data_IF_479589142906
#
_entry.id   IF_479589142906
#
_cell.length_a   1.000
_cell.length_b   1.000
_cell.length_c   1.000
_cell.angle_alpha   90.00
_cell.angle_beta   90.00
_cell.angle_gamma   90.00
#
_symmetry.space_group_name_H-M   'P 1'
#
loop_
_entity.id
_entity.type
_entity.pdbx_description
1 polymer ?
#
# COMPACT_ATOMS: atom_id res chain seq x y z
N UNK A 1 -14.69 35.07 5.66
CA UNK A 1 -13.33 34.30 6.02
C UNK A 1 -12.79 33.56 5.19
N UNK A 2 -12.14 33.37 3.98
CA UNK A 2 -11.81 31.97 3.21
C UNK A 2 -10.85 31.63 4.02
N UNK A 3 -10.97 30.38 4.43
CA UNK A 3 -9.79 29.47 5.48
C UNK A 3 -9.51 29.29 4.45
N UNK A 4 -8.00 29.53 4.96
CA UNK A 4 -6.73 28.84 3.84
C UNK A 4 -6.70 27.42 3.91
N UNK A 5 -6.99 27.27 2.09
CA UNK A 5 -7.10 25.90 1.88
C UNK A 5 -5.83 24.94 1.97
N UNK A 6 -5.34 24.69 2.91
CA UNK A 6 -3.86 24.62 3.37
C UNK A 6 -3.83 23.64 2.08
N UNK A 7 -2.35 23.33 1.14
CA UNK A 7 -2.19 22.47 0.09
C UNK A 7 -2.11 21.32 0.67
N UNK A 8 -3.29 20.55 0.54
CA UNK A 8 -3.21 19.08 0.79
C UNK A 8 -1.96 18.04 0.29
N UNK A 9 -1.09 17.88 1.11
CA UNK A 9 0.30 17.54 0.79
C UNK A 9 -0.10 15.70 0.51
N UNK A 10 -0.13 15.82 -0.81
CA UNK A 10 -0.17 14.44 -2.05
C UNK A 10 0.92 13.87 -1.18
N UNK A 11 0.51 12.33 -0.61
CA UNK A 11 1.38 11.56 -0.61
C UNK A 11 1.75 11.16 -1.81
N UNK A 12 2.98 10.65 -2.04
CA UNK A 12 3.79 10.07 -3.15
C UNK A 12 3.89 8.96 -2.82
N UNK A 13 3.21 7.81 -3.35
CA UNK A 13 3.05 6.31 -3.33
C UNK A 13 4.88 5.99 -3.60
N UNK A 14 5.44 5.53 -2.72
CA UNK A 14 6.80 4.69 -3.57
C UNK A 14 7.00 3.20 -4.30
N UNK A 15 7.80 2.84 -4.76
CA UNK A 15 7.78 1.63 -5.93
C UNK A 15 6.81 1.01 -5.52
N UNK A 16 6.90 0.14 -4.71
CA UNK A 16 6.33 -0.96 -3.64
C UNK A 16 5.04 -0.94 -3.58
N UNK A 17 4.71 0.33 -3.75
CA UNK A 17 3.30 0.67 -2.71
C UNK A 17 2.49 1.10 -4.74
N UNK A 18 3.01 1.57 -5.63
CA UNK A 18 2.87 1.50 -6.67
C UNK A 18 2.99 0.24 -7.61
N UNK A 19 3.57 -0.48 -7.55
CA UNK A 19 3.32 -1.93 -7.99
C UNK A 19 2.40 -2.98 -7.44
N UNK A 20 2.26 -2.91 -5.55
CA UNK A 20 0.35 -3.17 -5.25
C UNK A 20 -0.48 -2.43 -5.71
N UNK A 21 -0.65 -1.56 -6.15
CA UNK A 21 -2.08 -0.71 -6.29
C UNK A 21 -2.01 -1.68 -7.67
N UNK A 22 -1.09 -1.61 -8.24
CA UNK A 22 -1.34 -2.58 -10.30
C UNK A 22 -1.76 -3.50 -10.73
N UNK A 23 -1.64 -4.42 -8.98
CA UNK A 23 -2.29 -5.49 -8.39
C UNK A 23 -3.90 -6.26 -9.18
N UNK A 24 -4.04 -6.99 -9.64
CA UNK A 24 -5.52 -7.02 -9.99
C UNK A 24 -6.20 -7.41 -8.62
N UNK A 25 -7.22 -7.11 -8.10
CA UNK A 25 -8.54 -7.03 -6.78
C UNK A 25 -8.13 -8.37 -6.23
N UNK A 26 -7.90 -9.36 -6.58
CA UNK A 26 -7.70 -10.80 -6.08
C UNK A 26 -6.26 -10.92 -5.67
N UNK A 27 -5.50 -10.60 -6.48
CA UNK A 27 -4.13 -10.47 -5.63
C UNK A 27 -3.86 -9.56 -4.63
N UNK A 28 -4.11 -8.15 -4.38
CA UNK A 28 -3.64 -7.34 -3.74
C UNK A 28 -4.90 -7.91 -2.25
N UNK A 29 -5.42 -8.37 -2.29
CA UNK A 29 -6.47 -9.19 -1.12
C UNK A 29 -5.73 -10.42 -0.57
N UNK A 30 -4.98 -11.20 -1.46
CA UNK A 30 -3.90 -12.27 -0.53
C UNK A 30 -2.81 -11.71 -0.21
N UNK A 31 -2.43 -10.91 -0.58
CA UNK A 31 -1.13 -10.41 0.23
C UNK A 31 -1.53 -9.51 1.22
N UNK A 32 -3.22 -8.51 1.01
CA UNK A 32 -3.18 -8.34 2.50
C UNK A 32 -3.80 -9.07 3.65
N UNK A 33 -4.14 -10.24 2.57
CA UNK A 33 -4.74 -11.49 4.12
C UNK A 33 -2.93 -12.15 4.49
N UNK A 34 -1.89 -12.35 4.12
CA UNK A 34 -0.61 -12.58 4.27
C UNK A 34 -0.12 -11.60 4.90
N UNK A 35 -0.40 -10.54 4.96
CA UNK A 35 -0.01 -9.20 5.78
C UNK A 35 -0.72 -9.22 6.77
N UNK A 36 -1.45 -10.13 6.91
CA UNK A 36 -2.64 -10.41 8.74
C UNK A 36 -3.62 -8.80 8.59
N UNK A 37 -3.64 -8.44 7.59
CA UNK A 37 -4.33 -6.99 7.38
C UNK A 37 -5.37 -7.03 6.37
N UNK A 38 -6.43 -6.15 6.46
CA UNK A 38 -7.58 -6.11 5.50
C UNK A 38 -7.37 -5.96 4.00
N UNK A 39 -8.30 -5.64 3.18
CA UNK A 39 -8.27 -4.91 1.86
C UNK A 39 -8.03 -3.33 1.62
N UNK A 40 -8.85 -2.71 2.90
CA UNK A 40 -9.21 -1.68 3.12
C UNK A 40 -7.69 -0.25 3.45
N UNK A 41 -7.20 -1.58 4.31
CA UNK A 41 -5.85 -0.90 5.40
C UNK A 41 -4.60 -0.82 4.40
N UNK A 42 -4.62 -1.93 3.42
CA UNK A 42 -3.78 -2.51 2.27
C UNK A 42 -3.98 -1.38 0.91
N UNK A 43 -5.02 -1.08 0.78
CA UNK A 43 -5.25 0.12 0.12
C UNK A 43 -5.13 1.48 -0.04
N UNK A 44 -5.57 1.66 1.85
CA UNK A 44 -4.98 3.21 2.04
C UNK A 44 -3.47 3.28 2.49
N UNK A 45 -2.43 1.95 2.41
CA UNK A 45 -1.08 1.87 2.25
C UNK A 45 -0.53 2.07 1.00
N UNK A 46 -1.35 1.59 0.13
CA UNK A 46 -0.97 1.17 -1.62
C UNK A 46 -0.87 2.89 -2.06
N UNK A 47 -2.12 3.65 -0.91
CA UNK A 47 -1.87 5.12 -1.65
C UNK A 47 -0.91 6.20 -0.73
N UNK A 48 -0.29 5.56 -0.01
CA UNK A 48 0.96 6.64 0.68
C UNK A 48 0.04 7.22 2.07
N UNK A 49 -1.36 6.19 2.77
CA UNK A 49 -1.73 6.62 3.78
C UNK A 49 -1.34 6.46 4.93
N UNK A 50 -1.12 6.90 5.67
CA UNK A 50 -1.20 6.33 7.57
C UNK A 50 -1.72 5.31 7.27
N UNK A 51 -1.00 4.14 7.97
CA UNK A 51 -1.66 2.84 8.47
C UNK A 51 -0.12 2.62 9.61
N UNK A 52 -0.82 1.46 10.61
CA UNK A 52 -0.05 0.86 11.37
C UNK A 52 1.27 1.19 10.97
N UNK A 53 2.52 1.03 11.78
CA UNK A 53 3.85 0.76 10.87
C UNK A 53 3.81 -1.11 10.96
N UNK A 54 3.69 -1.91 11.55
CA UNK A 54 3.50 -3.04 11.32
C UNK A 54 2.46 -3.32 10.11
N UNK A 55 1.51 -3.20 9.71
CA UNK A 55 1.08 -3.66 8.85
C UNK A 55 2.17 -2.75 7.49
N UNK A 56 1.73 -1.83 7.48
CA UNK A 56 3.22 -1.30 6.39
C UNK A 56 4.18 -2.23 6.21
N UNK A 57 5.23 -2.73 7.04
CA UNK A 57 6.11 -3.86 7.05
C UNK A 57 6.01 -4.95 6.58
N UNK A 58 4.68 -5.47 6.87
CA UNK A 58 4.04 -6.57 6.33
C UNK A 58 3.80 -6.73 5.23
N UNK A 59 3.14 -6.19 4.77
CA UNK A 59 2.41 -5.48 3.25
C UNK A 59 3.96 -5.46 2.52
N UNK A 60 5.05 -4.34 2.78
CA UNK A 60 6.19 -4.13 2.24
C UNK A 60 7.03 -5.75 1.99
N UNK A 61 7.10 -6.39 3.24
CA UNK A 61 7.48 -7.57 2.88
C UNK A 61 6.56 -8.52 2.06
N UNK A 62 5.75 -8.56 2.08
CA UNK A 62 5.15 -10.09 1.38
C UNK A 62 4.78 -9.11 -0.82
N UNK A 63 4.93 -7.96 -0.26
CA UNK A 63 5.24 -7.28 -1.98
C UNK A 63 6.58 -7.54 -2.70
N UNK A 64 7.18 -7.43 -1.44
CA UNK A 64 9.12 -7.28 -2.31
C UNK A 64 8.89 -9.03 -2.62
N UNK A 65 8.63 -9.89 -1.65
CA UNK A 65 8.48 -11.75 -2.04
C UNK A 65 7.67 -11.77 -3.43
N UNK A 66 6.67 -10.83 -3.39
CA UNK A 66 6.12 -11.22 -4.54
C UNK A 66 7.03 -10.61 -5.92
N UNK A 67 7.00 -10.00 -5.78
CA UNK A 67 7.69 -9.24 -6.96
C UNK A 67 9.15 -9.60 -7.56
N UNK A 68 9.79 -10.38 -6.45
CA UNK A 68 11.06 -11.05 -6.95
C UNK A 68 10.87 -12.50 -7.41
N UNK A 69 9.65 -13.11 -6.57
CA UNK A 69 9.15 -14.09 -7.34
C UNK A 69 8.86 -13.92 -8.73
N UNK A 70 8.42 -12.88 -9.71
CA UNK A 70 7.88 -12.83 -10.63
C UNK A 70 8.82 -12.33 -11.92
N UNK A 71 10.07 -12.12 -11.33
CA UNK A 71 11.03 -11.90 -11.94
C UNK A 71 12.63 -13.12 -11.81
N UNK A 72 12.37 -14.12 -11.47
CA UNK A 72 13.08 -14.72 -11.18
C UNK A 72 12.12 -16.59 -12.21
#
# INVERSE_FOLDING_TARGET
MRGFLEPALRQTPNELQSAYSEMSRGRRSKLAAAAQTDLVKASQWARGDAVQPEVATALEAQVKAHVAKKKG
#
